data_IF_042999746834
#
_entry.id   IF_042999746834
#
_cell.length_a   1.000
_cell.length_b   1.000
_cell.length_c   1.000
_cell.angle_alpha   90.00
_cell.angle_beta   90.00
_cell.angle_gamma   90.00
#
_symmetry.space_group_name_H-M   'P 1'
#
loop_
_entity.id
_entity.type
_entity.pdbx_description
1 polymer ?
#
# COMPACT_ATOMS: atom_id res chain seq x y z
N UNK A 1 -33.27 17.04 18.91
CA UNK A 1 -31.81 16.67 19.49
C UNK A 1 -31.21 16.12 17.76
N UNK A 2 -30.79 16.62 16.68
CA UNK A 2 -30.34 15.97 15.68
C UNK A 2 -29.85 16.99 14.61
N UNK A 3 -29.15 18.16 14.63
CA UNK A 3 -28.53 19.24 14.56
C UNK A 3 -27.11 19.26 14.12
N UNK A 4 -26.07 18.57 15.72
CA UNK A 4 -25.08 17.91 15.90
C UNK A 4 -24.34 16.87 14.55
N UNK A 5 -25.08 16.30 14.71
CA UNK A 5 -24.04 15.27 13.66
C UNK A 5 -24.00 15.28 12.42
N UNK A 6 -24.54 16.25 12.03
CA UNK A 6 -24.37 16.82 10.37
C UNK A 6 -22.95 17.44 9.86
N UNK A 7 -22.68 18.34 10.95
CA UNK A 7 -21.69 19.04 11.30
C UNK A 7 -20.12 18.37 11.21
N UNK A 8 -20.16 17.45 11.77
CA UNK A 8 -19.24 16.28 11.69
C UNK A 8 -19.07 15.80 10.83
N UNK A 9 -19.42 15.79 9.96
CA UNK A 9 -19.86 14.92 8.43
C UNK A 9 -18.97 15.39 7.32
N UNK A 10 -19.63 16.70 7.53
CA UNK A 10 -18.63 17.68 6.30
C UNK A 10 -17.51 18.18 7.11
N UNK A 11 -16.54 18.01 8.00
CA UNK A 11 -15.72 18.48 8.48
C UNK A 11 -15.54 20.15 8.27
N UNK A 12 -16.68 20.77 8.59
CA UNK A 12 -16.70 21.87 8.83
C UNK A 12 -16.15 22.83 9.70
N UNK A 13 -16.24 21.95 11.69
CA UNK A 13 -15.87 22.34 12.37
C UNK A 13 -13.88 22.02 11.90
N UNK A 14 -13.35 21.09 11.48
CA UNK A 14 -11.71 21.37 10.90
C UNK A 14 -11.87 22.80 10.61
N UNK A 15 -12.86 22.91 9.02
CA UNK A 15 -12.44 24.12 8.22
C UNK A 15 -12.57 25.30 9.11
N UNK A 16 -13.37 25.42 10.36
CA UNK A 16 -13.92 26.64 11.08
C UNK A 16 -12.30 26.78 11.82
N UNK A 17 -11.96 25.29 12.76
CA UNK A 17 -10.63 25.45 13.30
C UNK A 17 -9.31 25.87 12.79
N UNK A 18 -9.74 25.75 11.05
CA UNK A 18 -8.24 26.35 10.43
C UNK A 18 -8.36 27.58 10.50
N UNK A 19 -9.47 28.31 10.04
CA UNK A 19 -9.71 29.81 10.19
C UNK A 19 -9.55 30.66 10.85
N UNK A 20 -9.84 29.81 11.96
CA UNK A 20 -9.87 30.79 13.70
C UNK A 20 -8.60 30.25 14.08
N UNK A 21 -7.58 29.33 13.85
CA UNK A 21 -6.63 29.70 13.79
C UNK A 21 -5.66 30.44 14.82
N UNK A 22 -5.18 30.90 15.60
CA UNK A 22 -4.33 31.52 16.29
C UNK A 22 -3.15 32.53 15.33
N UNK A 23 -3.14 33.56 14.91
CA UNK A 23 -2.12 34.38 13.80
C UNK A 23 -0.79 34.34 14.26
N UNK A 24 0.26 33.54 13.84
CA UNK A 24 1.64 33.57 14.40
C UNK A 24 1.81 34.73 14.14
N UNK A 25 2.26 35.72 14.70
CA UNK A 25 2.82 36.73 14.59
C UNK A 25 4.41 37.62 14.30
N UNK A 26 5.14 36.41 14.56
CA UNK A 26 6.55 36.34 14.41
C UNK A 26 6.66 36.58 12.72
N UNK A 27 7.59 37.60 12.44
CA UNK A 27 8.01 37.92 11.21
C UNK A 27 8.96 36.91 10.73
N UNK A 28 10.09 36.52 11.46
CA UNK A 28 11.06 35.92 11.35
C UNK A 28 11.33 34.50 12.05
N UNK A 29 11.53 33.60 10.89
CA UNK A 29 11.98 32.23 11.58
C UNK A 29 12.62 32.15 12.71
N UNK A 30 12.56 31.49 13.78
CA UNK A 30 13.24 31.20 14.90
C UNK A 30 14.76 30.65 14.38
N UNK A 31 15.03 29.72 13.35
CA UNK A 31 15.51 28.48 13.18
C UNK A 31 16.71 29.74 12.21
N UNK A 32 17.85 29.09 12.31
CA UNK A 32 19.15 29.58 11.83
C UNK A 32 19.68 28.62 10.45
N UNK A 33 20.06 29.21 9.25
CA UNK A 33 21.22 28.03 8.78
C UNK A 33 22.33 27.23 9.47
N UNK A 34 22.02 26.31 9.59
CA UNK A 34 23.22 25.28 10.17
C UNK A 34 24.18 24.93 9.23
N UNK A 35 25.30 24.71 10.40
CA UNK A 35 26.33 23.71 8.85
C UNK A 35 26.25 22.18 8.88
N UNK A 36 26.56 21.94 8.19
CA UNK A 36 26.43 20.01 8.17
C UNK A 36 27.41 19.26 9.07
N UNK A 37 26.57 18.59 10.18
CA UNK A 37 27.77 17.99 11.02
C UNK A 37 28.97 17.24 10.98
N UNK A 38 29.05 17.30 9.12
CA UNK A 38 30.43 16.62 8.88
C UNK A 38 30.45 16.88 7.04
N UNK A 39 31.88 17.17 6.74
CA UNK A 39 31.79 17.20 5.12
C UNK A 39 31.41 16.09 4.48
N UNK A 40 31.13 14.77 4.87
CA UNK A 40 31.02 13.71 4.35
C UNK A 40 29.89 13.16 4.88
N UNK A 41 28.87 13.62 4.24
CA UNK A 41 27.31 13.66 5.13
C UNK A 41 26.33 13.32 3.67
N UNK A 42 25.70 12.31 3.51
CA UNK A 42 24.53 12.50 2.37
C UNK A 42 23.21 12.65 3.26
N UNK A 43 22.73 14.14 2.97
CA UNK A 43 21.53 14.49 3.57
C UNK A 43 20.23 14.19 3.31
N UNK A 44 19.72 14.41 4.23
CA UNK A 44 17.98 14.13 3.78
C UNK A 44 17.61 14.67 2.81
N UNK A 45 16.79 13.98 2.23
CA UNK A 45 16.29 14.44 0.50
C UNK A 45 16.80 13.56 -0.43
N UNK A 46 18.61 13.36 -0.10
CA UNK A 46 19.04 12.65 -1.14
C UNK A 46 18.82 10.96 -1.15
N UNK A 47 18.82 10.38 -2.46
CA UNK A 47 17.92 9.44 -2.79
C UNK A 47 19.35 8.38 -3.39
N UNK A 48 19.21 6.82 -2.68
CA UNK A 48 19.71 6.21 -3.24
C UNK A 48 19.42 5.21 -4.12
N UNK A 49 19.94 5.04 -5.15
CA UNK A 49 19.35 4.11 -6.53
C UNK A 49 19.76 2.57 -6.20
N UNK A 50 18.66 2.14 -5.80
CA UNK A 50 19.14 0.19 -6.05
C UNK A 50 18.39 -0.59 -6.60
N UNK A 51 18.72 -2.09 -7.01
CA UNK A 51 17.62 -2.93 -7.48
C UNK A 51 17.51 -3.60 -6.63
N UNK A 52 16.23 -4.66 -6.45
CA UNK A 52 15.99 -5.72 -5.60
C UNK A 52 16.72 -6.92 -6.19
N UNK A 53 17.52 -7.53 -5.13
CA UNK A 53 17.62 -8.87 -5.07
C UNK A 53 17.09 -10.13 -5.09
N UNK A 54 16.12 -9.56 -4.00
CA UNK A 54 14.86 -10.58 -3.36
C UNK A 54 13.62 -10.31 -4.21
N UNK A 55 13.29 -11.00 -4.05
CA UNK A 55 11.56 -10.49 -4.87
C UNK A 55 10.03 -10.07 -3.41
N UNK A 56 9.37 -9.81 -3.57
CA UNK A 56 8.35 -9.26 -2.91
C UNK A 56 7.21 -10.26 -3.04
N UNK A 57 6.73 -10.95 -2.37
CA UNK A 57 5.17 -11.14 -2.04
C UNK A 57 4.23 -10.65 -1.01
N UNK A 58 3.12 -10.23 -1.12
CA UNK A 58 2.35 -9.76 -0.13
C UNK A 58 1.28 -11.15 0.66
N UNK A 59 1.73 -11.99 0.18
CA UNK A 59 0.67 -13.52 1.13
C UNK A 59 1.64 -13.14 2.19
N UNK A 60 2.70 -12.75 2.68
CA UNK A 60 3.39 -12.63 4.12
C UNK A 60 4.45 -11.68 4.25
N UNK A 61 4.90 -11.28 5.33
CA UNK A 61 5.65 -10.27 5.29
C UNK A 61 7.07 -10.87 5.43
N UNK A 62 7.96 -10.17 5.02
CA UNK A 62 9.62 -10.72 5.00
C UNK A 62 10.38 -9.58 4.84
N UNK A 63 11.69 -10.14 4.48
CA UNK A 63 13.03 -9.26 4.70
C UNK A 63 13.31 -9.38 3.28
N UNK A 64 13.89 -7.87 2.76
CA UNK A 64 14.02 -7.90 1.05
C UNK A 64 15.48 -7.50 1.76
N UNK A 65 16.30 -7.89 0.04
CA UNK A 65 17.47 -6.98 0.13
C UNK A 65 17.09 -6.60 -1.32
N UNK A 66 18.22 -5.35 -1.69
CA UNK A 66 18.47 -4.65 -2.77
C UNK A 66 19.70 -4.42 -2.80
N UNK A 67 20.82 -4.29 -4.17
CA UNK A 67 22.00 -3.63 -4.41
C UNK A 67 21.84 -2.44 -4.86
N UNK A 68 22.63 -1.65 -4.31
CA UNK A 68 22.96 -0.14 -4.87
C UNK A 68 23.62 -0.18 -6.21
N UNK A 69 22.60 0.00 -7.10
CA UNK A 69 23.55 0.90 -8.41
C UNK A 69 24.23 1.52 -8.96
N UNK A 70 24.12 2.38 -8.41
CA UNK A 70 25.42 3.62 -8.87
C UNK A 70 26.03 3.98 -7.38
N UNK A 71 27.15 4.75 -7.58
CA UNK A 71 27.74 5.44 -6.55
C UNK A 71 27.20 6.70 -6.14
N UNK A 72 27.09 7.18 -4.29
CA UNK A 72 26.56 8.20 -3.93
C UNK A 72 27.82 9.02 -3.30
N UNK A 73 27.75 10.59 -3.76
CA UNK A 73 28.55 11.31 -3.93
C UNK A 73 28.08 12.34 -1.87
N UNK A 74 28.95 12.74 -1.62
CA UNK A 74 29.30 13.33 -0.21
C UNK A 74 27.68 14.89 -0.84
N UNK A 75 26.73 14.79 -0.46
CA UNK A 75 26.03 16.18 -0.48
C UNK A 75 26.59 17.45 -0.58
N UNK A 76 27.44 17.95 0.40
CA UNK A 76 28.02 19.24 0.03
C UNK A 76 28.89 19.51 -0.72
N UNK A 77 29.66 18.90 -0.73
CA UNK A 77 30.94 18.66 -2.27
C UNK A 77 30.33 17.99 -3.69
N UNK A 78 30.11 16.76 -3.55
CA UNK A 78 29.92 15.90 -4.73
C UNK A 78 31.26 15.95 -5.11
N UNK A 79 31.90 15.33 -4.22
CA UNK A 79 33.38 14.83 -4.83
C UNK A 79 34.07 13.51 -3.98
N UNK A 80 33.42 13.19 -2.43
CA UNK A 80 33.63 12.22 -1.71
C UNK A 80 32.67 10.93 -1.88
N UNK A 81 32.91 10.04 -2.70
CA UNK A 81 32.12 8.94 -2.69
C UNK A 81 31.99 7.95 -1.28
N UNK A 82 30.55 7.97 -1.13
CA UNK A 82 30.37 7.82 0.26
C UNK A 82 29.97 6.40 0.76
N UNK A 83 28.88 6.04 -0.88
CA UNK A 83 28.24 4.94 -0.89
C UNK A 83 28.98 4.40 -2.38
N UNK A 84 29.30 3.17 -2.41
CA UNK A 84 29.95 2.38 -3.51
C UNK A 84 28.45 1.79 -4.42
N UNK A 85 29.01 2.17 -5.44
CA UNK A 85 27.84 1.07 -6.23
C UNK A 85 28.01 -0.40 -5.91
N UNK A 86 27.13 -1.58 -5.81
CA UNK A 86 27.55 -3.00 -5.25
C UNK A 86 27.40 -3.03 -3.87
N UNK A 87 27.14 -1.78 -3.31
CA UNK A 87 26.77 -1.55 -1.77
C UNK A 87 24.95 -2.52 -1.20
N UNK A 88 25.08 -3.28 -0.43
CA UNK A 88 23.75 -4.07 0.01
C UNK A 88 22.88 -3.11 0.62
N UNK A 89 21.43 -3.28 0.84
CA UNK A 89 20.15 -2.91 1.41
C UNK A 89 20.01 -3.93 1.88
N UNK A 90 19.43 -3.98 3.24
CA UNK A 90 18.78 -4.94 4.39
C UNK A 90 17.31 -4.33 4.62
N UNK A 91 16.27 -4.69 4.20
CA UNK A 91 15.11 -3.62 4.54
C UNK A 91 14.14 -4.95 5.26
N UNK A 92 12.52 -3.93 5.10
CA UNK A 92 11.61 -5.40 5.50
C UNK A 92 10.28 -4.43 4.58
N UNK A 93 9.12 -5.51 4.15
CA UNK A 93 7.94 -4.76 3.93
C UNK A 93 6.92 -5.69 4.50
N UNK A 94 5.58 -4.52 4.12
CA UNK A 94 4.74 -4.71 4.59
C UNK A 94 3.76 -5.79 3.97
N UNK A 95 2.79 -6.97 4.55
CA UNK A 95 2.18 -7.92 3.46
C UNK A 95 0.22 -7.37 4.29
N UNK A 96 0.50 -6.25 4.61
CA UNK A 96 -1.14 -5.65 4.94
C UNK A 96 -1.14 -5.22 3.46
N UNK A 97 -2.02 -5.17 2.84
CA UNK A 97 -2.78 -4.98 1.62
C UNK A 97 -3.95 -4.52 1.61
N UNK A 98 -4.40 -3.20 1.37
CA UNK A 98 -5.90 -2.71 1.91
C UNK A 98 -6.48 -3.10 -0.07
N UNK A 99 -7.67 -3.46 0.03
CA UNK A 99 -8.43 -3.66 -1.05
C UNK A 99 -8.24 -2.47 -2.11
N UNK A 100 -7.90 -2.38 -3.76
CA UNK A 100 -7.50 -1.05 -4.48
C UNK A 100 -6.46 -1.11 -4.19
N UNK A 101 -5.05 -1.15 -3.13
CA UNK A 101 -3.56 -0.96 -2.51
C UNK A 101 -2.93 -1.58 -4.14
N UNK A 102 -2.04 -0.95 -5.05
CA UNK A 102 -1.37 -1.50 -5.69
C UNK A 102 0.39 -1.74 -5.25
N UNK A 103 0.52 -0.86 -4.07
CA UNK A 103 1.98 -0.54 -4.15
C UNK A 103 2.38 -1.35 -2.58
N UNK A 104 3.28 -1.98 -2.67
CA UNK A 104 3.64 -2.56 -1.61
C UNK A 104 4.64 -1.52 -0.58
N UNK A 105 4.28 -1.07 0.83
CA UNK A 105 5.18 -0.74 1.67
C UNK A 105 6.40 -1.37 2.04
N UNK A 106 7.55 -0.66 1.80
CA UNK A 106 8.55 -1.10 2.23
C UNK A 106 9.89 -0.29 3.37
N UNK A 107 10.96 -0.14 3.99
CA UNK A 107 11.58 0.29 4.60
C UNK A 107 12.88 -0.56 4.67
N UNK A 108 13.79 0.42 4.87
CA UNK A 108 15.35 0.13 4.52
C UNK A 108 16.02 0.04 5.88
N UNK A 109 16.20 -1.32 6.37
CA UNK A 109 16.97 -0.87 7.67
C UNK A 109 18.38 -0.50 7.80
N UNK A 110 19.50 -1.30 7.23
CA UNK A 110 20.98 -1.34 6.95
C UNK A 110 21.36 -1.02 5.81
N UNK A 111 22.44 -0.39 5.44
CA UNK A 111 22.96 -0.84 4.44
C UNK A 111 24.78 -1.47 4.73
N UNK A 112 25.38 -1.94 3.92
CA UNK A 112 26.01 -2.54 4.10
C UNK A 112 27.26 -2.20 2.52
N UNK A 113 28.55 -2.03 2.96
CA UNK A 113 29.67 -1.20 2.39
C UNK A 113 30.15 -2.89 1.47
N UNK A 114 30.48 -2.78 0.41
CA UNK A 114 31.20 -3.72 -0.60
C UNK A 114 32.95 -4.08 0.68
N UNK A 115 33.42 -3.56 1.12
CA UNK A 115 34.05 -3.31 2.32
C UNK A 115 33.88 -3.81 3.28
N UNK A 116 32.65 -4.62 3.46
CA UNK A 116 31.56 -5.22 4.91
C UNK A 116 31.18 -3.93 6.04
N UNK A 117 32.22 -2.71 6.13
CA UNK A 117 31.66 -1.72 6.86
C UNK A 117 29.64 -1.66 6.85
N UNK A 118 29.33 -1.49 7.73
CA UNK A 118 27.88 -1.27 7.53
C UNK A 118 27.25 0.07 8.76
N UNK A 119 25.96 0.87 8.16
CA UNK A 119 25.41 1.50 8.75
C UNK A 119 23.75 0.64 8.73
N UNK A 120 23.29 1.47 10.13
CA UNK A 120 21.87 1.39 10.37
C UNK A 120 21.09 2.26 9.75
N UNK A 121 20.03 2.19 9.27
CA UNK A 121 19.30 2.98 8.10
C UNK A 121 18.05 3.69 8.99
N UNK A 122 17.67 3.63 9.85
CA UNK A 122 16.51 3.65 11.08
C UNK A 122 15.24 3.76 9.97
N UNK A 123 14.93 2.60 9.36
CA UNK A 123 13.67 2.53 8.41
C UNK A 123 13.21 3.86 7.48
N UNK A 124 14.39 3.97 6.81
CA UNK A 124 14.61 4.64 5.44
C UNK A 124 13.39 4.01 4.48
N UNK A 125 12.42 5.44 4.43
CA UNK A 125 11.47 4.52 3.17
C UNK A 125 11.80 4.40 1.69
N UNK A 126 11.04 3.15 1.14
CA UNK A 126 11.68 2.91 -0.33
C UNK A 126 10.51 3.68 -1.08
N UNK A 127 10.90 4.13 -2.45
CA UNK A 127 10.07 4.63 -3.57
C UNK A 127 10.60 3.69 -4.80
N UNK A 128 9.51 3.57 -5.98
CA UNK A 128 9.89 3.49 -7.35
C UNK A 128 10.85 4.80 -7.83
N UNK A 129 10.84 3.70 -8.97
CA UNK A 129 11.83 4.65 -9.98
C UNK A 129 10.76 6.07 -10.45
N UNK A 130 10.12 6.10 -10.11
CA UNK A 130 9.17 7.30 -10.44
C UNK A 130 9.45 8.21 -9.69
N UNK A 131 9.96 7.86 -7.88
CA UNK A 131 9.75 8.36 -6.72
C UNK A 131 8.53 8.61 -6.01
N UNK A 132 7.63 7.49 -5.92
CA UNK A 132 6.34 7.04 -5.64
C UNK A 132 6.84 6.27 -4.04
N UNK A 133 5.65 6.58 -3.50
CA UNK A 133 6.42 5.87 -2.04
C UNK A 133 6.13 4.83 -2.47
N UNK A 134 6.65 3.61 -1.61
CA UNK A 134 6.38 1.94 -2.21
C UNK A 134 6.66 1.42 -3.28
N UNK A 135 6.82 -0.11 -3.89
CA UNK A 135 6.93 -0.62 -4.84
C UNK A 135 5.58 -0.81 -5.91
N UNK A 136 5.45 -0.68 -6.87
CA UNK A 136 4.23 -1.35 -8.13
C UNK A 136 5.14 -2.05 -9.15
N UNK A 137 4.43 -3.42 -9.23
CA UNK A 137 5.12 -3.91 -10.24
C UNK A 137 3.60 -4.64 -11.11
N UNK A 138 3.18 -6.09 -10.10
CA UNK A 138 2.21 -7.03 -10.53
C UNK A 138 1.62 -7.40 -9.52
N UNK A 139 -0.21 -6.65 -10.02
CA UNK A 139 -0.97 -6.97 -8.88
C UNK A 139 -2.23 -7.74 -9.49
N UNK A 140 -2.50 -9.06 -8.58
CA UNK A 140 -3.60 -9.89 -8.44
C UNK A 140 -4.48 -9.73 -8.01
N UNK A 141 -5.44 -9.36 -8.47
CA UNK A 141 -7.13 -8.99 -7.95
C UNK A 141 -7.86 -10.06 -7.95
N UNK A 142 -7.72 -11.36 -7.70
CA UNK A 142 -8.01 -12.69 -8.09
C UNK A 142 -9.52 -12.37 -8.26
N UNK A 143 -9.80 -11.69 -10.01
CA UNK A 143 -10.74 -11.48 -10.81
C UNK A 143 -11.44 -12.62 -11.11
N UNK A 144 -10.77 -13.81 -11.22
CA UNK A 144 -11.57 -14.91 -11.86
C UNK A 144 -12.21 -16.07 -10.96
N UNK A 145 -11.91 -15.61 -9.91
CA UNK A 145 -12.68 -16.31 -8.63
C UNK A 145 -14.15 -15.31 -7.97
N UNK A 146 -13.75 -13.65 -8.42
CA UNK A 146 -14.45 -12.64 -8.28
C UNK A 146 -15.98 -13.48 -9.35
N UNK A 147 -15.24 -12.85 -10.65
CA UNK A 147 -16.29 -13.43 -11.51
C UNK A 147 -16.97 -14.93 -11.57
N UNK A 148 -16.40 -16.19 -11.28
CA UNK A 148 -16.62 -16.99 -11.18
C UNK A 148 -17.73 -17.28 -10.10
N UNK A 149 -17.89 -16.57 -8.97
CA UNK A 149 -18.72 -16.40 -7.79
C UNK A 149 -19.84 -15.66 -8.33
N UNK A 150 -19.48 -14.70 -9.23
CA UNK A 150 -20.86 -14.05 -9.32
C UNK A 150 -21.27 -14.42 -10.28
N UNK A 151 -21.15 -15.48 -11.39
CA UNK A 151 -21.45 -16.47 -12.27
C UNK A 151 -21.84 -17.36 -12.16
N UNK A 152 -21.86 -18.37 -11.09
CA UNK A 152 -22.45 -19.18 -10.32
C UNK A 152 -23.71 -18.52 -9.62
N UNK A 153 -23.63 -17.88 -8.70
CA UNK A 153 -24.50 -17.16 -7.99
C UNK A 153 -26.06 -16.69 -9.25
N UNK A 154 -25.38 -16.19 -10.50
CA UNK A 154 -26.40 -15.85 -11.42
C UNK A 154 -26.82 -16.61 -11.70
N UNK A 155 -26.65 -18.31 -12.30
CA UNK A 155 -26.97 -18.98 -12.84
C UNK A 155 -28.43 -19.83 -12.14
N UNK A 156 -27.72 -20.01 -10.60
CA UNK A 156 -28.63 -20.21 -9.60
C UNK A 156 -29.88 -19.51 -9.21
N UNK A 157 -30.13 -18.21 -9.77
CA UNK A 157 -30.43 -17.00 -9.32
C UNK A 157 -31.55 -17.44 -11.03
N UNK A 158 -31.25 -17.82 -11.97
CA UNK A 158 -31.76 -18.11 -13.03
C UNK A 158 -32.59 -19.52 -13.77
N UNK A 159 -31.65 -20.43 -12.66
CA UNK A 159 -32.19 -21.86 -12.64
C UNK A 159 -33.29 -21.71 -11.93
N UNK A 160 -33.74 -21.23 -10.41
CA UNK A 160 -34.82 -21.10 -9.82
C UNK A 160 -35.87 -20.64 -10.78
N UNK A 161 -35.63 -19.55 -11.46
CA UNK A 161 -36.68 -18.62 -12.25
C UNK A 161 -37.42 -19.60 -13.44
N UNK A 162 -36.43 -20.19 -14.03
CA UNK A 162 -36.89 -21.41 -15.84
C UNK A 162 -37.95 -22.38 -15.36
N UNK A 163 -38.00 -22.62 -14.05
CA UNK A 163 -38.77 -23.96 -13.42
C UNK A 163 -40.12 -23.14 -13.17
N UNK A 164 -40.57 -21.84 -12.89
CA UNK A 164 -41.72 -21.35 -13.07
C UNK A 164 -43.17 -21.22 -14.12
N UNK A 165 -43.04 -21.85 -14.98
CA UNK A 165 -44.51 -22.06 -15.44
C UNK A 165 -45.03 -23.16 -15.41
N UNK A 166 -45.15 -23.35 -14.23
CA UNK A 166 -46.37 -24.94 -13.28
C UNK A 166 -47.45 -23.48 -12.87
N UNK A 167 -48.88 -23.79 -13.17
CA UNK A 167 -50.24 -22.94 -13.25
C UNK A 167 -50.48 -22.82 -11.10
N UNK A 168 -51.12 -21.90 -11.00
CA UNK A 168 -50.89 -21.42 -9.70
C UNK A 168 -52.38 -21.27 -9.38
N UNK A 169 -52.98 -22.59 -9.55
CA UNK A 169 -54.37 -22.67 -9.33
C UNK A 169 -54.93 -23.50 -8.71
N UNK A 170 -53.81 -24.26 -7.31
CA UNK A 170 -53.80 -25.88 -6.85
C UNK A 170 -53.17 -25.24 -5.01
N UNK A 171 -53.50 -25.76 -4.27
CA UNK A 171 -52.98 -25.05 -2.35
C UNK A 171 -51.96 -25.63 -2.74
N UNK A 172 -50.91 -26.77 -3.26
CA UNK A 172 -49.77 -26.91 -4.02
C UNK A 172 -48.95 -25.95 -4.24
N UNK A 173 -49.14 -24.95 -4.99
CA UNK A 173 -48.55 -24.35 -5.36
C UNK A 173 -48.50 -23.62 -4.57
N UNK A 174 -49.50 -22.83 -3.38
CA UNK A 174 -48.98 -22.00 -2.48
C UNK A 174 -47.95 -22.07 -1.14
N UNK A 175 -47.39 -23.60 -1.08
CA UNK A 175 -46.47 -23.85 -0.20
C UNK A 175 -45.33 -23.89 -1.52
N UNK A 176 -45.22 -24.01 -3.03
CA UNK A 176 -44.19 -24.34 -3.74
C UNK A 176 -43.78 -22.75 -4.27
N UNK A 177 -44.63 -21.86 -3.77
CA UNK A 177 -44.26 -20.48 -4.09
C UNK A 177 -43.53 -19.92 -2.82
N UNK A 178 -44.45 -20.19 -1.58
CA UNK A 178 -43.32 -20.23 -0.48
C UNK A 178 -41.80 -21.05 -0.38
N UNK A 179 -41.80 -21.90 -0.56
CA UNK A 179 -40.68 -22.53 -0.75
C UNK A 179 -39.58 -21.95 -1.70
N UNK A 180 -40.23 -21.48 -3.02
CA UNK A 180 -39.30 -20.64 -4.07
C UNK A 180 -39.02 -19.23 -3.47
N UNK A 181 -39.94 -18.46 -2.69
CA UNK A 181 -39.49 -16.93 -2.22
C UNK A 181 -38.73 -17.34 -0.85
N UNK A 182 -38.65 -18.40 -0.31
CA UNK A 182 -37.54 -18.53 0.96
C UNK A 182 -36.16 -19.13 0.41
N UNK A 183 -36.62 -19.64 -0.73
CA UNK A 183 -34.95 -20.19 -1.65
C UNK A 183 -34.51 -18.92 -2.57
N UNK A 184 -35.57 -18.28 -2.71
CA UNK A 184 -34.83 -17.20 -3.63
C UNK A 184 -33.98 -15.61 -2.70
N UNK A 185 -34.99 -15.74 -1.25
CA UNK A 185 -34.34 -15.27 -0.53
C UNK A 185 -33.32 -15.19 0.37
N UNK A 186 -32.70 -16.78 0.66
CA UNK A 186 -31.70 -17.19 1.11
C UNK A 186 -30.60 -17.38 0.06
N UNK A 187 -30.81 -17.11 -1.04
CA UNK A 187 -29.65 -17.19 -2.35
C UNK A 187 -28.94 -15.67 -2.79
N UNK A 188 -30.21 -15.11 -2.31
CA UNK A 188 -29.98 -13.66 -2.31
C UNK A 188 -29.05 -12.90 -1.34
N UNK A 189 -29.08 -13.20 0.06
CA UNK A 189 -28.77 -13.34 1.29
C UNK A 189 -27.25 -14.03 1.04
N UNK A 190 -26.78 -15.51 0.46
CA UNK A 190 -25.81 -15.87 0.15
C UNK A 190 -25.02 -15.59 -0.47
N UNK A 191 -25.68 -14.86 -1.81
CA UNK A 191 -25.05 -13.89 -2.67
C UNK A 191 -24.58 -12.26 -2.26
N UNK A 192 -25.13 -12.12 -1.47
CA UNK A 192 -24.54 -10.80 -0.60
C UNK A 192 -23.31 -11.47 0.10
N UNK A 193 -23.25 -12.34 0.61
CA UNK A 193 -22.59 -12.76 1.83
C UNK A 193 -20.80 -13.26 0.91
N UNK A 194 -21.11 -13.98 -0.06
CA UNK A 194 -19.96 -13.94 -1.34
C UNK A 194 -19.65 -13.08 -1.84
N UNK A 195 -20.29 -12.12 -2.29
CA UNK A 195 -20.14 -10.33 -2.86
C UNK A 195 -19.00 -9.64 -1.71
N UNK A 196 -19.46 -9.81 -0.07
CA UNK A 196 -19.12 -9.48 0.82
C UNK A 196 -17.94 -10.11 0.88
N UNK A 197 -17.77 -11.35 1.22
CA UNK A 197 -16.40 -12.06 1.70
C UNK A 197 -15.25 -11.86 0.81
N UNK A 198 -15.57 -11.93 -0.74
CA UNK A 198 -14.87 -11.66 -1.98
C UNK A 198 -14.23 -10.32 -1.82
N UNK A 199 -15.00 -9.30 -1.74
CA UNK A 199 -14.24 -7.81 -1.59
C UNK A 199 -13.43 -7.68 -0.49
N UNK A 200 -13.40 -8.70 0.42
CA UNK A 200 -12.56 -8.92 1.93
C UNK A 200 -11.27 -9.65 1.46
N UNK A 201 -11.16 -10.40 0.25
CA UNK A 201 -10.00 -10.99 -0.16
C UNK A 201 -8.97 -9.62 -0.38
N UNK A 202 -7.85 -10.17 0.13
CA UNK A 202 -6.83 -9.01 -0.15
C UNK A 202 -6.03 -8.78 -1.70
N UNK A 203 -5.63 -8.23 -2.44
CA UNK A 203 -4.84 -8.32 -3.55
C UNK A 203 -3.63 -9.00 -3.18
N UNK A 204 -3.00 -9.95 -4.34
CA UNK A 204 -1.57 -10.16 -4.13
C UNK A 204 -1.19 -9.65 -4.92
N UNK A 205 -0.04 -8.43 -3.94
CA UNK A 205 1.42 -7.60 -5.12
C UNK A 205 2.99 -8.51 -4.65
N UNK A 206 3.29 -8.73 -6.33
CA UNK A 206 4.15 -9.32 -6.57
C UNK A 206 5.06 -8.37 -7.21
N UNK A 207 6.18 -8.11 -6.53
CA UNK A 207 7.29 -7.23 -7.03
C UNK A 207 8.82 -8.15 -7.08
N UNK A 208 9.12 -8.15 -8.64
CA UNK A 208 10.28 -9.40 -9.12
C UNK A 208 11.46 -8.84 -8.74
N UNK A 209 12.09 -9.73 -8.42
CA UNK A 209 13.88 -9.69 -8.67
C UNK A 209 14.16 -9.11 -9.50
N UNK A 210 15.30 -8.22 -9.74
CA UNK A 210 15.54 -7.26 -10.41
C UNK A 210 15.17 -5.65 -10.86
N UNK A 211 13.91 -5.70 -10.07
CA UNK A 211 13.13 -4.62 -9.93
C UNK A 211 13.71 -3.10 -9.58
N UNK A 212 13.59 -2.12 -10.58
CA UNK A 212 14.49 -0.56 -10.12
C UNK A 212 13.67 -0.18 -8.65
N UNK A 213 14.35 0.53 -7.43
CA UNK A 213 14.10 0.87 -6.46
C UNK A 213 15.07 2.26 -5.73
N UNK A 214 13.85 2.86 -5.22
CA UNK A 214 15.10 4.06 -4.19
C UNK A 214 14.83 4.06 -3.11
N UNK A 215 16.12 4.08 -2.28
CA UNK A 215 15.70 4.45 -0.81
C UNK A 215 15.84 6.39 -0.69
N UNK A 216 15.05 6.96 0.04
CA UNK A 216 14.75 7.96 0.11
C UNK A 216 15.31 7.99 1.18
N UNK A 217 16.21 9.22 1.84
CA UNK A 217 16.93 9.78 2.96
C UNK A 217 16.48 10.58 3.38
N UNK A 218 15.67 10.44 4.83
CA UNK A 218 14.86 11.27 5.49
C UNK A 218 15.78 11.46 6.82
N UNK A 219 16.85 11.79 7.16
CA UNK A 219 17.99 12.39 8.04
C UNK A 219 18.98 12.02 7.83
N UNK A 220 20.04 12.84 7.84
CA UNK A 220 21.61 12.87 7.46
C UNK A 220 22.31 11.70 7.81
N UNK A 221 22.70 11.50 7.07
CA UNK A 221 23.95 10.11 7.34
C UNK A 221 25.33 10.79 7.20
N UNK A 222 25.93 10.80 8.37
CA UNK A 222 27.55 10.48 8.08
C UNK A 222 28.32 9.60 8.06
N UNK A 223 28.96 9.18 7.10
CA UNK A 223 29.63 8.41 6.31
C UNK A 223 31.21 8.99 6.72
N UNK A 224 32.25 7.25 6.49
CA UNK A 224 33.52 8.05 6.32
C UNK A 224 33.82 7.35 4.69
N UNK A 225 34.98 7.68 3.74
CA UNK A 225 35.16 7.27 3.02
C UNK A 225 35.85 6.14 2.99
#
# INVERSE_FOLDING_TARGET
MSSDESFTQNGQDRKLAFVNAPIDRRTTSPDRLVRPASPFVVQAGTIIPAALITGIRSDLPGKITAQVTENVYDTPTGRARLISQGARLIGAYDSQVAFGQSRVLLVWTRLIMPNGRSIVLERQPGADAAGYSGLEDQVDNHWKELLGAAALSTLLAVGTEVNSGADVNDTNGAIIQALRRGAGNSLNQTGQQLVRRNLNVQPTLTVRPGFPGRVIINRDLVLEP
#
